data_IF_608061980977
#
_entry.id   IF_608061980977
#
_cell.length_a   1.000
_cell.length_b   1.000
_cell.length_c   1.000
_cell.angle_alpha   90.00
_cell.angle_beta   90.00
_cell.angle_gamma   90.00
#
_symmetry.space_group_name_H-M   'P 1'
#
loop_
_entity.id
_entity.type
_entity.pdbx_description
1 polymer ?
#
# COMPACT_ATOMS: atom_id res chain seq x y z
N UNK A 1 17.48 -18.72 27.80
CA UNK A 1 16.20 -19.40 28.35
C UNK A 1 15.44 -18.98 29.43
N UNK A 2 14.18 -19.83 29.40
CA UNK A 2 12.72 -19.52 29.92
C UNK A 2 13.05 -20.37 30.93
N UNK A 3 13.23 -19.54 32.49
CA UNK A 3 13.67 -20.33 33.52
C UNK A 3 12.15 -20.84 34.91
N UNK A 4 10.98 -20.18 34.75
CA UNK A 4 9.85 -20.83 35.29
C UNK A 4 9.86 -22.39 35.67
N UNK A 5 9.99 -22.71 37.45
CA UNK A 5 9.97 -23.73 37.56
C UNK A 5 8.57 -24.69 37.08
N UNK A 6 8.21 -25.79 36.81
CA UNK A 6 7.13 -26.45 36.16
C UNK A 6 5.88 -26.34 37.14
N UNK A 7 6.19 -26.19 38.50
CA UNK A 7 4.78 -25.81 38.78
C UNK A 7 4.42 -24.62 39.08
N UNK A 8 4.62 -23.63 39.05
CA UNK A 8 4.87 -21.74 38.67
C UNK A 8 4.30 -22.43 36.97
N UNK A 9 4.90 -22.52 35.70
CA UNK A 9 4.56 -23.05 34.84
C UNK A 9 2.55 -23.38 34.28
N UNK A 10 2.69 -24.17 34.95
CA UNK A 10 0.85 -24.79 35.49
C UNK A 10 0.15 -24.20 36.16
N UNK A 11 0.29 -23.23 37.33
CA UNK A 11 -0.05 -22.05 37.94
C UNK A 11 -0.67 -21.17 37.04
N UNK A 12 0.04 -20.64 36.39
CA UNK A 12 0.38 -19.56 35.47
C UNK A 12 -0.89 -19.57 33.94
N UNK A 13 -0.41 -21.00 33.27
CA UNK A 13 -1.12 -21.39 32.50
C UNK A 13 -2.36 -21.52 32.88
N UNK A 14 -2.76 -22.16 33.95
CA UNK A 14 -4.01 -22.04 34.82
C UNK A 14 -5.13 -21.22 34.55
N UNK A 15 -4.13 -20.05 35.28
CA UNK A 15 -5.30 -19.28 35.90
C UNK A 15 -5.39 -18.08 34.27
N UNK A 16 -4.40 -17.96 33.35
CA UNK A 16 -4.26 -17.67 32.15
C UNK A 16 -5.64 -18.19 31.16
N UNK A 17 -5.87 -19.30 31.16
CA UNK A 17 -7.10 -20.42 30.50
C UNK A 17 -6.04 -20.39 29.07
N UNK A 18 -4.65 -20.34 29.08
CA UNK A 18 -4.09 -20.74 27.61
C UNK A 18 -2.45 -20.86 27.91
N UNK A 19 -1.91 -21.55 27.40
CA UNK A 19 -0.52 -22.39 27.19
C UNK A 19 0.54 -20.87 26.63
N UNK A 20 0.93 -20.33 27.98
CA UNK A 20 1.42 -19.17 27.68
C UNK A 20 3.09 -19.35 26.98
N UNK A 21 3.33 -20.64 27.45
CA UNK A 21 4.50 -21.24 27.20
C UNK A 21 4.88 -21.25 25.56
N UNK A 22 4.01 -21.58 25.03
CA UNK A 22 4.03 -21.51 23.56
C UNK A 22 4.45 -20.41 22.55
N UNK A 23 3.89 -19.36 23.24
CA UNK A 23 4.28 -17.93 22.70
C UNK A 23 4.12 -16.69 24.06
N UNK A 24 6.01 -17.30 24.22
CA UNK A 24 6.19 -16.34 25.66
C UNK A 24 6.21 -14.85 25.16
N UNK A 25 6.17 -13.85 25.96
CA UNK A 25 6.43 -12.47 25.21
C UNK A 25 7.82 -11.93 25.64
N UNK A 26 8.48 -12.23 26.01
CA UNK A 26 10.28 -12.32 26.52
C UNK A 26 10.92 -13.40 24.98
N UNK A 27 12.00 -12.78 24.84
CA UNK A 27 12.59 -13.15 23.53
C UNK A 27 13.94 -13.82 24.05
N UNK A 28 14.21 -15.27 23.63
CA UNK A 28 15.19 -16.04 23.83
C UNK A 28 16.45 -16.00 22.56
N UNK A 29 16.47 -17.34 22.37
CA UNK A 29 17.64 -17.43 21.58
C UNK A 29 17.07 -17.89 20.10
N UNK A 30 15.16 -17.72 19.84
CA UNK A 30 14.50 -17.69 18.73
C UNK A 30 14.96 -16.49 17.83
N UNK A 31 15.73 -15.55 18.27
CA UNK A 31 15.60 -13.92 17.66
C UNK A 31 16.83 -14.35 16.25
N UNK A 32 16.80 -13.58 15.55
CA UNK A 32 18.30 -13.47 14.59
C UNK A 32 19.28 -12.74 15.92
N UNK A 33 20.72 -13.25 15.21
CA UNK A 33 22.27 -12.43 16.53
C UNK A 33 21.88 -11.02 16.39
N UNK A 34 22.83 -10.43 17.30
CA UNK A 34 22.59 -9.09 16.99
C UNK A 34 23.91 -8.61 16.17
N UNK A 35 25.26 -9.44 15.26
CA UNK A 35 25.96 -9.84 14.55
C UNK A 35 25.49 -10.22 12.99
N UNK A 36 25.07 -9.67 12.03
CA UNK A 36 24.48 -10.20 11.07
C UNK A 36 25.80 -9.70 9.88
N UNK A 37 26.11 -10.93 9.27
CA UNK A 37 26.81 -11.43 7.99
C UNK A 37 26.54 -10.26 7.15
N UNK A 38 28.01 -9.19 6.26
CA UNK A 38 27.87 -8.44 5.66
C UNK A 38 26.95 -8.34 4.37
N UNK A 39 25.98 -7.55 4.21
CA UNK A 39 24.82 -7.99 2.67
C UNK A 39 25.31 -7.76 1.76
N UNK A 40 24.67 -8.57 0.38
CA UNK A 40 25.25 -8.24 -1.21
C UNK A 40 23.31 -7.58 -1.69
N UNK A 41 23.46 -6.25 -1.70
CA UNK A 41 22.20 -5.62 -1.89
C UNK A 41 21.80 -5.89 -3.56
N UNK A 42 20.83 -5.97 -3.93
CA UNK A 42 20.38 -6.01 -5.47
C UNK A 42 21.07 -4.97 -6.24
N UNK A 43 20.69 -4.22 -7.31
CA UNK A 43 20.88 -3.36 -8.07
C UNK A 43 19.15 -3.00 -8.48
N UNK A 44 18.70 -1.66 -8.22
CA UNK A 44 17.92 -1.15 -9.15
C UNK A 44 17.31 -1.47 -10.91
N UNK A 45 15.72 -0.89 -11.07
CA UNK A 45 15.99 -2.07 -12.09
C UNK A 45 16.59 -0.52 -13.63
N UNK A 46 17.22 0.58 -13.05
CA UNK A 46 18.04 1.39 -14.09
C UNK A 46 19.37 1.22 -13.98
N UNK A 47 20.15 -0.03 -13.48
CA UNK A 47 21.47 -0.60 -13.55
C UNK A 47 21.30 -1.40 -14.86
N UNK A 48 21.50 -0.46 -15.58
CA UNK A 48 21.55 -1.35 -17.20
C UNK A 48 22.80 -0.56 -18.18
N UNK A 49 23.42 -1.36 -18.55
CA UNK A 49 24.64 -0.99 -19.81
C UNK A 49 24.24 -0.53 -20.72
N UNK A 50 22.68 -1.00 -21.22
CA UNK A 50 22.39 -0.55 -22.61
C UNK A 50 20.76 0.02 -22.96
N UNK A 51 20.53 0.87 -23.28
CA UNK A 51 19.06 1.27 -23.45
C UNK A 51 18.25 1.23 -22.47
N UNK A 52 19.35 2.45 -21.56
CA UNK A 52 18.77 3.06 -20.51
C UNK A 52 19.18 4.32 -20.15
N UNK A 53 18.99 5.30 -20.99
CA UNK A 53 18.73 6.49 -21.28
C UNK A 53 18.30 7.35 -20.61
N UNK A 54 18.00 8.44 -19.90
CA UNK A 54 17.56 9.08 -18.96
C UNK A 54 15.74 9.66 -19.07
N UNK A 55 16.26 10.11 -20.36
CA UNK A 55 14.66 11.07 -21.08
C UNK A 55 13.88 9.87 -20.97
N UNK A 56 14.04 9.00 -21.11
CA UNK A 56 12.49 7.80 -21.55
C UNK A 56 12.24 7.02 -20.28
N UNK A 57 12.82 7.81 -19.00
CA UNK A 57 12.08 7.60 -17.57
C UNK A 57 12.21 8.55 -16.66
N UNK A 58 12.64 9.86 -17.18
CA UNK A 58 12.75 11.43 -16.86
C UNK A 58 11.20 12.12 -16.23
N UNK A 59 10.17 11.28 -15.33
CA UNK A 59 8.43 11.63 -15.11
C UNK A 59 8.52 12.60 -14.51
N UNK A 60 9.78 13.53 -14.40
CA UNK A 60 9.38 15.04 -13.67
C UNK A 60 9.41 15.68 -14.77
N UNK A 61 9.97 15.17 -15.73
CA UNK A 61 9.59 15.91 -17.14
C UNK A 61 8.48 15.78 -18.22
N UNK A 62 7.87 14.64 -17.66
CA UNK A 62 6.13 14.50 -18.32
C UNK A 62 5.19 15.14 -17.53
N UNK A 63 5.61 15.79 -16.49
CA UNK A 63 4.33 16.77 -16.15
C UNK A 63 4.12 18.25 -16.74
N UNK A 64 2.69 17.86 -17.18
CA UNK A 64 2.42 19.03 -17.76
C UNK A 64 1.71 20.03 -17.40
N UNK A 65 1.39 21.61 -17.69
CA UNK A 65 0.30 22.21 -17.29
C UNK A 65 -0.82 21.99 -17.28
N UNK A 66 -1.58 21.97 -16.21
CA UNK A 66 -3.18 21.90 -16.21
C UNK A 66 -3.77 22.35 -16.96
N UNK A 67 -4.82 21.07 -17.51
CA UNK A 67 -5.79 21.22 -18.54
C UNK A 67 -6.67 21.98 -17.95
N UNK A 68 -7.30 23.30 -18.88
CA UNK A 68 -7.85 24.21 -18.72
C UNK A 68 -9.42 23.64 -19.00
N UNK A 69 -10.23 23.90 -18.26
CA UNK A 69 -11.45 23.25 -19.00
C UNK A 69 -12.38 24.29 -19.55
N UNK A 70 -12.52 25.60 -18.82
CA UNK A 70 -13.16 26.63 -18.94
C UNK A 70 -12.04 27.97 -18.89
N UNK A 71 -12.58 28.46 -19.32
CA UNK A 71 -11.43 30.11 -19.11
C UNK A 71 -12.93 31.31 -19.92
N UNK A 72 -12.53 32.45 -18.49
CA UNK A 72 -13.08 33.89 -19.09
C UNK A 72 -12.88 34.48 -20.15
N UNK A 73 -11.80 34.01 -20.84
CA UNK A 73 -11.37 34.75 -22.69
C UNK A 73 -11.74 33.78 -23.26
N UNK A 74 -12.87 34.18 -24.02
CA UNK A 74 -13.51 33.05 -25.09
C UNK A 74 -12.50 33.09 -26.62
N UNK A 75 -12.14 31.51 -26.31
CA UNK A 75 -11.45 31.20 -27.51
C UNK A 75 -12.91 30.80 -28.72
N UNK A 76 -12.72 31.50 -29.43
CA UNK A 76 -14.16 31.63 -30.64
C UNK A 76 -13.91 30.13 -31.70
N UNK A 77 -14.76 29.46 -31.40
CA UNK A 77 -14.91 28.41 -31.94
C UNK A 77 -14.88 28.43 -33.71
N UNK A 78 -14.38 27.48 -34.23
CA UNK A 78 -14.95 27.73 -35.84
C UNK A 78 -16.23 28.04 -36.15
N UNK A 79 -16.80 28.82 -36.72
CA UNK A 79 -18.11 28.59 -36.74
C UNK A 79 -18.79 27.36 -37.81
N UNK A 80 -19.47 26.94 -36.78
CA UNK A 80 -20.87 25.78 -37.15
C UNK A 80 -21.65 25.97 -36.23
N UNK A 81 -22.78 25.71 -36.83
CA UNK A 81 -24.27 25.35 -35.73
C UNK A 81 -24.07 23.86 -35.06
N UNK A 82 -23.82 24.14 -33.45
CA UNK A 82 -24.14 23.13 -32.94
C UNK A 82 -26.02 23.32 -32.16
N UNK A 83 -26.22 21.98 -32.30
CA UNK A 83 -27.47 21.84 -31.87
C UNK A 83 -27.44 21.34 -30.57
N UNK A 84 -27.87 21.92 -29.97
CA UNK A 84 -27.92 21.84 -28.67
C UNK A 84 -28.97 20.10 -27.94
N UNK A 85 -27.91 19.28 -27.85
CA UNK A 85 -28.35 18.03 -27.34
C UNK A 85 -28.31 18.18 -25.91
N UNK A 86 -29.60 17.73 -25.09
CA UNK A 86 -29.63 17.60 -23.71
C UNK A 86 -28.34 16.42 -23.08
N UNK A 87 -27.64 17.31 -22.27
CA UNK A 87 -26.42 16.46 -21.78
C UNK A 87 -27.14 16.19 -20.47
N UNK A 88 -26.81 15.04 -20.07
CA UNK A 88 -27.13 14.10 -18.79
C UNK A 88 -26.00 14.63 -17.76
N UNK A 89 -26.53 14.60 -16.75
CA UNK A 89 -25.88 15.07 -15.08
C UNK A 89 -24.27 13.71 -15.05
N UNK A 90 -23.47 14.41 -14.67
CA UNK A 90 -22.24 13.66 -14.80
C UNK A 90 -21.55 13.54 -12.72
N UNK A 91 -20.97 12.26 -12.77
CA UNK A 91 -20.47 12.42 -11.37
C UNK A 91 -19.08 12.53 -11.64
N UNK A 92 -18.61 12.73 -10.52
CA UNK A 92 -16.84 12.99 -10.53
C UNK A 92 -15.76 11.49 -10.90
N UNK A 93 -16.99 10.66 -10.27
CA UNK A 93 -16.28 9.29 -10.19
C UNK A 93 -17.54 8.43 -10.11
N UNK A 94 -17.14 6.98 -10.58
CA UNK A 94 -18.59 5.72 -10.09
C UNK A 94 -18.71 5.75 -8.72
N UNK A 95 -20.21 5.53 -8.56
CA UNK A 95 -20.78 5.11 -7.01
C UNK A 95 -20.08 4.50 -6.49
N UNK A 96 -20.04 5.00 -5.24
CA UNK A 96 -19.07 3.94 -4.42
C UNK A 96 -19.60 2.17 -4.04
N UNK A 97 -19.07 1.47 -4.13
CA UNK A 97 -19.90 0.07 -4.26
C UNK A 97 -19.26 -0.22 -2.87
N UNK A 98 -19.88 -0.64 -1.93
CA UNK A 98 -19.44 -1.00 -0.63
C UNK A 98 -19.02 -2.44 -0.65
N UNK A 99 -17.50 -2.57 0.04
CA UNK A 99 -16.91 -4.08 -0.01
C UNK A 99 -17.78 -5.28 0.75
N UNK A 100 -17.82 -6.23 -0.11
CA UNK A 100 -18.51 -7.20 0.91
C UNK A 100 -17.94 -7.48 2.32
N UNK A 101 -18.83 -8.50 3.22
CA UNK A 101 -18.43 -8.59 4.25
C UNK A 101 -17.29 -9.69 4.38
N UNK A 102 -16.22 -9.62 5.04
CA UNK A 102 -15.30 -10.94 5.38
C UNK A 102 -15.71 -12.28 5.71
N UNK A 103 -15.07 -13.17 4.97
CA UNK A 103 -15.09 -14.53 4.75
C UNK A 103 -14.46 -15.23 5.72
N UNK A 104 -13.44 -14.40 6.01
CA UNK A 104 -12.79 -15.11 7.45
C UNK A 104 -13.21 -15.25 8.86
N UNK A 105 -13.59 -13.99 9.19
CA UNK A 105 -14.27 -13.59 10.14
C UNK A 105 -14.87 -12.74 10.15
N UNK A 106 -16.22 -12.73 10.04
CA UNK A 106 -17.33 -11.46 9.59
C UNK A 106 -17.70 -11.01 10.87
N UNK A 107 -17.67 -11.79 11.87
CA UNK A 107 -18.14 -11.54 13.18
C UNK A 107 -17.06 -11.42 13.88
N UNK A 108 -16.58 -10.78 15.06
CA UNK A 108 -15.42 -11.04 15.67
C UNK A 108 -15.89 -12.04 17.15
#
# INVERSE_FOLDING_TARGET
MATATKLIQRLRNFLSGHDLQSKLQLRYEEIAKRTQDPPKLPVGPSHKYADNYYFTRDGRRESVPSTIVMSKQKALTAGGQIAEAPKAPVTPGGVYKEPPLSTDQPYL
#
